data_IF_621374442925
#
_entry.id   IF_621374442925
#
_cell.length_a   1.000
_cell.length_b   1.000
_cell.length_c   1.000
_cell.angle_alpha   90.00
_cell.angle_beta   90.00
_cell.angle_gamma   90.00
#
_symmetry.space_group_name_H-M   'P 1'
#
loop_
_entity.id
_entity.type
_entity.pdbx_description
1 polymer ?
#
# COMPACT_ATOMS: atom_id res chain seq x y z
N UNK A 1 -28.35 -6.07 14.09
CA UNK A 1 -26.78 -6.54 14.47
C UNK A 1 -26.00 -6.94 13.13
N UNK A 2 -26.66 -8.25 13.00
CA UNK A 2 -26.20 -9.05 12.16
C UNK A 2 -26.38 -8.28 10.44
N UNK A 3 -27.47 -7.80 9.74
CA UNK A 3 -27.25 -6.64 9.11
C UNK A 3 -26.34 -5.62 9.11
N UNK A 4 -25.45 -4.80 10.13
CA UNK A 4 -24.86 -3.85 10.09
C UNK A 4 -23.03 -4.80 10.13
N UNK A 5 -22.88 -5.90 10.40
CA UNK A 5 -21.66 -6.59 10.52
C UNK A 5 -21.57 -7.30 8.84
N UNK A 6 -22.63 -7.90 8.22
CA UNK A 6 -22.66 -8.05 6.88
C UNK A 6 -21.95 -6.86 5.95
N UNK A 7 -22.31 -5.52 6.09
CA UNK A 7 -21.93 -4.42 6.00
C UNK A 7 -20.80 -4.06 5.90
N UNK A 8 -20.20 -4.05 7.32
CA UNK A 8 -19.05 -3.81 7.51
C UNK A 8 -18.17 -5.24 6.97
N UNK A 9 -18.10 -6.39 7.04
CA UNK A 9 -17.37 -7.54 5.95
C UNK A 9 -17.52 -7.23 4.77
N UNK A 10 -18.76 -6.62 3.97
CA UNK A 10 -18.93 -5.81 2.93
C UNK A 10 -17.73 -4.67 2.50
N UNK A 11 -17.56 -3.83 3.44
CA UNK A 11 -16.67 -3.07 3.59
C UNK A 11 -15.10 -3.48 3.44
N UNK A 12 -15.01 -4.42 4.06
CA UNK A 12 -13.79 -5.03 4.04
C UNK A 12 -13.63 -5.46 2.92
N UNK A 13 -14.08 -6.61 2.60
CA UNK A 13 -14.30 -7.00 0.55
C UNK A 13 -14.13 -6.15 -0.11
N UNK A 14 -15.16 -4.73 -0.23
CA UNK A 14 -15.10 -4.01 -1.22
C UNK A 14 -13.82 -3.34 -1.21
N UNK A 15 -13.18 -2.63 -0.13
CA UNK A 15 -11.44 -2.23 0.04
C UNK A 15 -10.59 -3.19 -0.74
N UNK A 16 -10.72 -4.61 -0.71
CA UNK A 16 -9.66 -5.03 -1.27
C UNK A 16 -10.02 -5.60 -3.38
N UNK A 17 -11.15 -5.10 -3.55
CA UNK A 17 -11.60 -4.38 -5.19
C UNK A 17 -11.17 -2.54 -5.01
N UNK A 18 -11.12 -1.84 -4.50
CA UNK A 18 -10.81 -0.54 -4.09
C UNK A 18 -9.38 -0.30 -4.41
N UNK A 19 -8.69 -1.50 -3.51
CA UNK A 19 -6.73 -0.99 -3.74
C UNK A 19 -6.25 -1.38 -5.20
N UNK A 20 -7.52 -2.44 -5.68
CA UNK A 20 -6.79 -3.17 -7.34
C UNK A 20 -7.14 -2.23 -7.88
N UNK A 21 -7.94 -1.15 -7.78
CA UNK A 21 -8.36 -0.15 -8.98
C UNK A 21 -6.95 1.03 -8.45
N UNK A 22 -6.72 1.40 -7.39
CA UNK A 22 -6.29 2.48 -7.23
C UNK A 22 -4.60 2.15 -7.53
N UNK A 23 -3.70 0.99 -6.96
CA UNK A 23 -2.63 0.43 -6.81
C UNK A 23 -2.22 -0.27 -8.75
N UNK A 24 -2.98 -0.47 -9.20
CA UNK A 24 -3.01 -0.98 -10.43
C UNK A 24 -4.11 -0.22 -11.63
N UNK A 25 -5.30 -0.10 -11.81
CA UNK A 25 -5.53 0.43 -12.62
C UNK A 25 -5.73 1.84 -13.32
N UNK A 26 -5.37 2.84 -11.97
CA UNK A 26 -5.89 3.92 -11.91
C UNK A 26 -4.05 4.62 -11.98
N UNK A 27 -3.16 3.95 -10.80
CA UNK A 27 -1.77 4.24 -10.79
C UNK A 27 -0.78 4.13 -11.89
N UNK A 28 -1.21 2.95 -12.77
CA UNK A 28 -0.37 2.91 -13.77
C UNK A 28 -1.01 3.09 -15.34
N UNK A 29 -2.27 3.36 -15.46
CA UNK A 29 -3.03 4.14 -16.72
C UNK A 29 -2.98 5.05 -16.68
N UNK A 30 -3.67 6.29 -15.75
CA UNK A 30 -4.35 7.08 -15.89
C UNK A 30 -2.87 8.02 -15.56
N UNK A 31 -3.05 9.55 -15.64
CA UNK A 31 -2.44 10.44 -15.13
C UNK A 31 -2.87 11.68 -14.00
N UNK A 32 -2.36 11.61 -12.54
CA UNK A 32 -3.05 12.00 -11.87
C UNK A 32 -2.53 11.94 -10.44
N UNK A 33 -2.84 12.09 -9.51
CA UNK A 33 -2.45 12.19 -7.91
C UNK A 33 -2.18 10.52 -7.21
N UNK A 34 -2.89 9.34 -8.10
CA UNK A 34 -2.78 8.58 -7.80
C UNK A 34 -0.91 7.86 -8.43
N UNK A 35 -0.63 7.74 -9.61
CA UNK A 35 0.45 7.60 -10.42
C UNK A 35 1.31 8.49 -10.08
N UNK A 36 1.17 9.76 -8.86
CA UNK A 36 2.69 10.27 -8.59
C UNK A 36 2.52 9.82 -7.45
N UNK A 37 1.39 9.88 -6.52
CA UNK A 37 2.04 8.55 -5.45
C UNK A 37 2.59 7.60 -5.24
N UNK A 38 2.18 6.16 -6.50
CA UNK A 38 2.45 5.07 -6.24
C UNK A 38 3.96 4.99 -7.31
N UNK A 39 4.03 5.97 -8.31
CA UNK A 39 5.61 6.22 -8.53
C UNK A 39 6.11 7.06 -8.34
N UNK A 40 6.09 7.46 -7.21
CA UNK A 40 7.25 7.92 -5.85
C UNK A 40 7.31 6.94 -4.88
N UNK A 41 6.45 5.99 -4.37
CA UNK A 41 6.89 4.57 -4.01
C UNK A 41 7.66 3.58 -4.95
N UNK A 42 7.29 3.84 -6.06
CA UNK A 42 7.86 2.73 -6.72
C UNK A 42 9.48 3.34 -6.83
N UNK A 43 10.03 4.43 -6.74
CA UNK A 43 11.26 4.69 -7.31
C UNK A 43 11.68 5.05 -5.23
N UNK A 44 11.07 4.83 -4.38
CA UNK A 44 11.26 4.62 -3.14
C UNK A 44 10.40 4.20 -2.14
N UNK A 45 10.44 2.44 -2.51
CA UNK A 45 10.01 1.60 -1.57
C UNK A 45 9.74 1.81 -0.17
N UNK A 46 10.49 2.92 0.57
CA UNK A 46 10.18 2.87 1.62
C UNK A 46 9.29 4.06 2.21
N UNK A 47 8.62 4.39 0.76
CA UNK A 47 7.04 5.67 0.95
C UNK A 47 5.97 4.62 0.79
N UNK A 48 5.40 3.69 1.57
CA UNK A 48 4.62 2.90 1.85
C UNK A 48 3.15 3.41 2.15
N UNK A 49 3.13 4.38 3.06
CA UNK A 49 2.22 4.97 3.80
C UNK A 49 1.75 6.14 3.09
N UNK A 50 -0.12 5.68 3.06
CA UNK A 50 -0.67 6.94 2.47
C UNK A 50 -0.55 7.92 3.24
N UNK A 51 -0.68 9.39 2.56
CA UNK A 51 -0.52 10.91 3.47
C UNK A 51 -2.26 10.83 4.08
N UNK A 52 -2.36 11.21 4.82
CA UNK A 52 -3.63 11.83 5.50
C UNK A 52 -4.35 12.54 4.64
N UNK A 53 -3.49 13.91 4.31
CA UNK A 53 -4.09 14.36 3.42
C UNK A 53 -4.70 13.90 2.09
N UNK A 54 -4.96 13.00 1.69
CA UNK A 54 -5.15 12.13 0.87
C UNK A 54 -6.11 11.21 1.15
N UNK A 55 -5.58 10.08 2.05
CA UNK A 55 -7.35 9.17 2.00
C UNK A 55 -8.19 9.77 3.27
N UNK A 56 -7.79 10.53 3.70
CA UNK A 56 -8.71 11.47 4.47
C UNK A 56 -10.13 12.19 3.87
N UNK A 57 -9.29 13.07 3.49
CA UNK A 57 -10.94 13.85 1.83
C UNK A 57 -11.31 12.18 1.27
N UNK A 58 -10.82 11.74 0.63
CA UNK A 58 -11.19 10.00 0.27
C UNK A 58 -12.48 9.53 0.84
N UNK A 59 -11.80 9.36 1.72
CA UNK A 59 -13.00 8.66 3.23
C UNK A 59 -13.71 9.25 2.80
N UNK A 60 -13.89 10.89 3.47
CA UNK A 60 -15.49 11.33 3.92
C UNK A 60 -16.34 11.70 2.54
N UNK A 61 -15.55 11.16 1.46
CA UNK A 61 -16.37 11.76 0.07
C UNK A 61 -17.12 10.20 0.08
N UNK A 62 -16.14 9.03 0.30
CA UNK A 62 -17.00 7.98 0.45
C UNK A 62 -18.10 7.97 0.86
N UNK A 63 -17.94 8.03 2.53
CA UNK A 63 -18.73 8.21 3.34
C UNK A 63 -20.32 8.45 2.87
N UNK A 64 -20.40 10.00 2.29
CA UNK A 64 -20.99 11.35 1.92
C UNK A 64 -21.90 10.33 0.79
N UNK A 65 -21.39 9.68 -0.15
CA UNK A 65 -21.73 9.01 -1.44
C UNK A 65 -22.80 7.48 -0.83
N UNK A 66 -22.07 6.81 0.12
CA UNK A 66 -22.56 5.81 0.79
C UNK A 66 -23.88 6.36 1.58
N UNK A 67 -23.34 7.60 2.00
CA UNK A 67 -24.69 7.67 3.28
C UNK A 67 -26.09 8.38 1.74
N UNK A 68 -25.52 8.87 1.15
CA UNK A 68 -26.08 9.29 0.01
C UNK A 68 -26.89 8.15 -0.76
N UNK A 69 -26.56 6.84 -1.25
CA UNK A 69 -27.41 5.67 -1.33
C UNK A 69 -27.69 4.82 -1.15
N UNK A 70 -27.39 4.32 0.52
CA UNK A 70 -27.96 3.40 1.66
C UNK A 70 -28.78 4.26 2.30
N UNK A 71 -28.31 5.68 2.89
CA UNK A 71 -28.90 6.02 3.81
C UNK A 71 -28.03 6.22 5.49
N UNK A 72 -27.75 6.66 5.83
CA UNK A 72 -26.89 6.26 7.35
C UNK A 72 -26.56 5.81 8.34
N UNK A 73 -27.54 4.89 7.96
CA UNK A 73 -27.17 4.19 9.28
C UNK A 73 -26.99 2.89 8.41
N UNK A 74 -26.80 2.52 7.18
CA UNK A 74 -26.50 1.40 6.48
C UNK A 74 -24.98 1.79 6.01
N UNK A 75 -24.60 3.38 5.43
CA UNK A 75 -23.73 3.52 5.11
C UNK A 75 -22.21 3.57 6.12
N UNK A 76 -22.53 4.04 7.45
CA UNK A 76 -21.74 4.06 8.68
C UNK A 76 -20.75 2.74 8.67
N UNK A 77 -21.67 1.29 8.71
CA UNK A 77 -20.74 0.36 9.05
C UNK A 77 -19.61 -0.38 7.39
N UNK A 78 -20.65 -0.14 6.64
CA UNK A 78 -20.07 -0.39 5.29
C UNK A 78 -18.61 0.20 5.09
N UNK A 79 -18.84 1.86 6.05
CA UNK A 79 -17.48 2.88 5.45
C UNK A 79 -16.39 2.37 6.39
N UNK A 80 -16.81 2.14 7.76
CA UNK A 80 -16.46 1.37 8.63
C UNK A 80 -15.45 0.48 8.54
N UNK A 81 -15.97 -0.73 7.70
CA UNK A 81 -15.14 -1.54 7.20
C UNK A 81 -14.39 -1.35 5.74
N UNK A 82 -14.88 -0.68 5.27
CA UNK A 82 -13.51 -0.16 4.00
C UNK A 82 -12.24 0.46 4.74
N UNK A 83 -12.89 1.37 5.87
CA UNK A 83 -11.54 2.22 6.19
C UNK A 83 -10.54 0.99 7.41
N UNK A 84 -10.98 -0.37 7.63
CA UNK A 84 -10.63 -1.04 8.26
C UNK A 84 -9.85 -2.25 7.16
N UNK A 85 -10.28 -1.94 5.91
CA UNK A 85 -9.56 -2.79 4.49
C UNK A 85 -8.45 -2.18 4.61
N UNK A 86 -9.11 -0.72 4.49
CA UNK A 86 -7.50 -0.11 3.64
C UNK A 86 -6.49 0.15 4.90
N UNK A 87 -6.46 0.21 6.49
CA UNK A 87 -5.44 0.24 7.43
C UNK A 87 -4.51 -1.23 7.39
N UNK A 88 -5.35 -2.37 7.10
CA UNK A 88 -5.29 -3.70 6.87
C UNK A 88 -4.18 -3.54 5.45
N UNK A 89 -4.44 -2.94 4.58
CA UNK A 89 -3.74 -2.83 3.07
C UNK A 89 -2.67 -2.14 3.73
N UNK A 90 -2.65 -1.02 4.47
CA UNK A 90 -1.24 -0.33 4.92
C UNK A 90 -0.26 -0.94 5.63
N UNK A 91 -0.49 -1.60 6.54
CA UNK A 91 0.20 -3.05 7.21
C UNK A 91 0.59 -3.89 6.40
N UNK A 92 -0.45 -4.64 5.71
CA UNK A 92 0.19 -5.55 4.55
C UNK A 92 1.53 -5.09 3.80
N UNK A 93 1.24 -3.99 2.99
CA UNK A 93 2.00 -3.25 2.08
C UNK A 93 3.44 -3.52 3.01
N UNK A 94 3.55 -2.49 4.45
CA UNK A 94 4.36 -2.50 5.09
C UNK A 94 5.34 -4.06 5.65
N UNK A 95 4.28 -4.62 5.85
CA UNK A 95 5.09 -6.01 5.92
C UNK A 95 5.78 -6.16 4.39
N UNK A 96 5.31 -6.42 4.11
CA UNK A 96 5.95 -6.60 2.64
C UNK A 96 7.11 -6.48 2.24
N UNK A 97 7.00 -4.78 2.39
CA UNK A 97 8.10 -4.39 1.87
C UNK A 97 9.53 -4.29 2.72
N UNK A 98 8.91 -4.70 4.20
CA UNK A 98 10.11 -4.76 5.63
C UNK A 98 10.02 -5.65 6.23
N UNK A 99 9.39 -6.67 6.18
CA UNK A 99 9.55 -8.03 6.79
C UNK A 99 9.86 -9.24 6.31
N UNK A 100 10.74 -10.16 6.68
CA UNK A 100 11.13 -11.29 6.21
C UNK A 100 9.37 -12.22 6.52
N UNK A 101 8.72 -12.77 5.28
CA UNK A 101 7.78 -13.08 5.37
C UNK A 101 7.74 -14.25 5.66
N UNK A 102 6.99 -14.82 6.74
CA UNK A 102 6.86 -16.36 8.01
C UNK A 102 6.39 -17.41 7.28
N UNK A 103 5.12 -16.95 6.93
CA UNK A 103 3.68 -17.96 6.34
C UNK A 103 4.04 -18.11 4.31
N UNK A 104 3.64 -19.15 4.31
CA UNK A 104 3.55 -19.53 2.75
C UNK A 104 2.63 -18.56 1.94
N UNK A 105 1.52 -17.92 2.56
CA UNK A 105 0.84 -17.16 2.16
C UNK A 105 1.45 -15.70 1.76
N UNK A 106 1.85 -15.14 2.90
CA UNK A 106 2.93 -13.94 3.06
C UNK A 106 3.91 -14.05 2.11
N UNK A 107 5.16 -14.81 1.61
CA UNK A 107 6.04 -15.14 0.59
C UNK A 107 5.40 -15.18 -0.47
N UNK A 108 4.38 -15.54 -1.06
CA UNK A 108 3.29 -15.35 -2.02
C UNK A 108 3.01 -14.05 -2.19
N UNK A 109 2.40 -13.27 -0.91
CA UNK A 109 2.10 -12.04 -1.45
C UNK A 109 2.89 -10.88 -1.80
N UNK A 110 3.82 -10.93 -0.73
CA UNK A 110 5.30 -10.94 -1.52
C UNK A 110 6.13 -10.85 -2.11
N UNK A 111 6.28 -11.93 -3.14
CA UNK A 111 6.91 -12.22 -4.30
C UNK A 111 6.01 -12.08 -5.33
N UNK A 112 4.60 -11.54 -5.41
CA UNK A 112 3.19 -11.04 -6.03
C UNK A 112 3.93 -9.56 -6.46
N UNK A 113 4.06 -8.82 -4.86
CA UNK A 113 4.22 -7.65 -4.90
C UNK A 113 5.56 -7.33 -5.48
N UNK A 114 6.55 -7.76 -5.54
CA UNK A 114 7.43 -7.57 -6.04
C UNK A 114 8.29 -7.85 -7.10
N UNK A 115 7.21 -8.74 -8.00
CA UNK A 115 7.19 -8.78 -9.06
C UNK A 115 6.32 -7.70 -9.98
N UNK A 116 5.39 -6.77 -9.01
CA UNK A 116 4.82 -5.61 -10.07
C UNK A 116 6.16 -4.63 -9.38
N UNK A 117 6.76 -4.29 -8.86
CA UNK A 117 8.11 -3.49 -8.88
C UNK A 117 9.21 -3.81 -9.58
N UNK A 118 9.85 -4.91 -9.67
CA UNK A 118 11.21 -5.52 -10.21
C UNK A 118 10.67 -5.97 -11.46
N UNK A 119 9.30 -6.69 -12.15
CA UNK A 119 9.06 -7.53 -13.18
C UNK A 119 8.30 -7.04 -14.66
N UNK A 120 7.08 -6.62 -13.67
CA UNK A 120 5.98 -6.18 -14.23
C UNK A 120 5.08 -5.41 -13.92
N UNK A 121 5.52 -4.07 -14.15
CA UNK A 121 4.35 -2.95 -13.06
C UNK A 121 3.38 -2.68 -13.76
N UNK A 122 2.84 -3.42 -14.88
CA UNK A 122 1.66 -3.02 -15.62
C UNK A 122 0.83 -4.30 -15.56
N UNK A 123 1.01 -5.35 -14.24
CA UNK A 123 0.97 -6.75 -13.66
C UNK A 123 0.76 -6.67 -12.08
N UNK A 124 0.09 -7.60 -11.13
CA UNK A 124 0.47 -8.22 -10.35
C UNK A 124 -0.40 -6.68 -9.13
N UNK A 125 -1.39 -6.17 -9.68
CA UNK A 125 -2.17 -4.91 -8.80
C UNK A 125 -2.68 -5.14 -7.48
N UNK A 126 -3.20 -6.49 -7.03
CA UNK A 126 -3.45 -6.63 -5.88
C UNK A 126 -2.20 -6.69 -4.69
N UNK A 127 -2.21 -5.90 -3.43
CA UNK A 127 -1.56 -6.16 -2.66
C UNK A 127 -2.29 -7.05 -1.26
N UNK A 128 -3.18 -6.90 -1.22
CA UNK A 128 -3.41 -7.55 0.16
C UNK A 128 -3.99 -9.14 -0.22
N UNK A 129 -4.20 -9.05 -1.87
CA UNK A 129 -5.13 -10.66 -2.47
C UNK A 129 -4.77 -9.96 -3.97
N UNK A 130 -4.60 -11.61 -4.40
CA UNK A 130 -4.61 -11.58 -6.51
C UNK A 130 -5.64 -11.81 -6.70
N UNK A 131 -6.52 -12.20 -5.94
CA UNK A 131 -8.30 -12.38 -6.49
C UNK A 131 -8.62 -11.64 -7.66
N UNK A 132 -8.02 -10.19 -7.36
CA UNK A 132 -8.85 -9.28 -8.66
C UNK A 132 -7.66 -9.44 -9.99
N UNK A 133 -6.29 -9.99 -9.73
CA UNK A 133 -5.67 -9.98 -10.61
C UNK A 133 -6.07 -11.40 -11.36
N UNK A 134 -6.63 -12.42 -10.94
CA UNK A 134 -6.97 -13.23 -11.58
C UNK A 134 -8.31 -13.25 -12.15
N UNK A 135 -9.14 -12.40 -11.58
CA UNK A 135 -10.72 -12.42 -12.65
C UNK A 135 -10.57 -10.98 -13.20
N UNK A 136 -9.55 -10.28 -13.30
CA UNK A 136 -9.51 -9.33 -14.19
C UNK A 136 -8.04 -9.34 -15.15
N UNK A 137 -7.76 -10.49 -15.37
CA UNK A 137 -6.51 -10.47 -16.30
C UNK A 137 -5.03 -9.95 -16.07
N UNK A 138 -5.04 -10.06 -15.02
CA UNK A 138 -3.78 -9.08 -14.61
C UNK A 138 -3.04 -10.13 -14.03
N UNK A 139 -2.87 -11.47 -13.69
CA UNK A 139 -2.29 -12.16 -13.33
C UNK A 139 -1.91 -12.93 -14.60
N UNK A 140 -0.17 -12.45 -15.19
CA UNK A 140 0.44 -13.26 -16.24
C UNK A 140 0.56 -15.09 -16.09
N UNK A 141 0.62 -15.33 -17.35
CA UNK A 141 0.52 -17.09 -17.03
C UNK A 141 2.32 -17.40 -16.35
N UNK A 142 3.33 -16.44 -16.48
CA UNK A 142 4.43 -16.57 -16.18
C UNK A 142 4.91 -16.10 -15.02
N UNK A 143 3.71 -16.13 -13.85
CA UNK A 143 3.81 -15.89 -12.22
C UNK A 143 4.79 -16.51 -12.10
N UNK A 144 4.25 -17.77 -11.62
CA UNK A 144 5.44 -18.77 -11.26
C UNK A 144 6.93 -18.13 -11.28
N UNK A 145 7.42 -18.20 -12.47
CA UNK A 145 8.82 -17.60 -13.42
C UNK A 145 9.21 -16.50 -12.59
N UNK A 146 8.06 -15.51 -12.64
CA UNK A 146 8.38 -14.36 -12.14
C UNK A 146 8.83 -14.02 -10.53
N UNK A 147 7.96 -14.73 -9.83
CA UNK A 147 7.49 -14.87 -8.67
C UNK A 147 9.02 -15.28 -8.16
N UNK A 148 9.86 -16.56 -8.48
CA UNK A 148 11.09 -16.94 -8.51
C UNK A 148 12.18 -16.20 -8.49
N UNK A 149 11.92 -14.86 -9.42
CA UNK A 149 13.12 -14.37 -9.83
C UNK A 149 13.06 -12.79 -8.82
N UNK A 150 12.19 -12.84 -8.09
CA UNK A 150 12.18 -12.21 -6.46
C UNK A 150 11.97 -12.40 -5.28
N UNK A 151 12.23 -13.68 -5.22
CA UNK A 151 11.64 -14.53 -3.58
C UNK A 151 12.89 -14.25 -2.72
N UNK A 152 14.09 -13.84 -3.52
CA UNK A 152 15.40 -13.98 -3.17
C UNK A 152 15.94 -12.37 -2.62
N UNK A 153 14.84 -11.53 -3.23
CA UNK A 153 15.23 -10.47 -2.75
C UNK A 153 14.73 -9.57 -1.36
N UNK A 154 15.97 -9.05 -0.83
CA UNK A 154 15.73 -8.79 0.67
C UNK A 154 14.98 -7.78 1.06
N UNK A 155 14.57 -7.56 2.66
CA UNK A 155 13.53 -6.74 2.98
C UNK A 155 14.01 -5.27 3.20
N UNK A 156 13.41 -4.11 2.90
CA UNK A 156 13.84 -2.59 2.39
C UNK A 156 14.50 -2.21 4.41
N UNK A 157 15.65 -1.95 3.69
CA UNK A 157 16.39 -1.22 5.37
C UNK A 157 16.04 0.07 6.01
N UNK A 158 15.98 0.59 7.36
CA UNK A 158 15.39 1.44 7.47
C UNK A 158 14.26 2.53 7.69
N UNK A 159 13.66 2.94 8.48
CA UNK A 159 12.63 3.66 8.57
C UNK A 159 11.59 3.96 7.10
N UNK A 160 10.14 3.77 7.20
CA UNK A 160 8.98 4.16 6.41
C UNK A 160 9.05 5.76 6.76
N UNK A 161 8.31 5.55 5.48
CA UNK A 161 7.89 7.21 5.85
C UNK A 161 5.37 7.50 6.91
N UNK A 162 6.14 6.58 7.68
CA UNK A 162 5.00 6.67 8.67
C UNK A 162 5.20 7.51 9.76
N UNK A 163 6.49 7.84 10.31
CA UNK A 163 6.63 8.77 11.16
C UNK A 163 6.20 10.38 10.86
N UNK A 164 7.03 10.44 9.60
CA UNK A 164 6.31 12.12 8.87
C UNK A 164 5.07 12.16 8.85
N UNK A 165 4.15 10.75 8.39
CA UNK A 165 2.68 11.42 8.03
C UNK A 165 1.63 11.02 9.34
N UNK A 166 1.97 10.62 10.75
CA UNK A 166 0.90 10.71 11.44
C UNK A 166 1.74 10.70 12.57
N UNK A 167 2.98 11.04 13.23
CA UNK A 167 3.87 11.07 14.24
C UNK A 167 4.52 12.50 14.06
N UNK A 168 4.26 13.90 13.27
CA UNK A 168 4.92 14.84 12.63
C UNK A 168 5.85 15.66 13.61
N UNK A 169 5.63 14.94 15.25
CA UNK A 169 6.48 16.16 16.01
C UNK A 169 6.97 15.46 16.27
N UNK A 170 7.70 14.22 16.21
CA UNK A 170 8.81 13.37 15.92
C UNK A 170 9.69 13.58 14.52
N UNK A 171 9.25 14.01 13.86
CA UNK A 171 10.11 13.99 12.22
C UNK A 171 10.39 15.62 12.48
N UNK A 172 10.49 16.79 13.21
CA UNK A 172 10.84 17.56 13.45
C UNK A 172 11.90 17.67 14.28
N UNK A 173 12.18 16.79 15.07
CA UNK A 173 12.85 16.39 16.22
C UNK A 173 14.54 15.89 15.59
N UNK A 174 14.31 15.73 14.44
CA UNK A 174 15.76 15.07 13.39
C UNK A 174 16.47 16.37 13.54
N UNK A 175 17.06 17.04 14.13
CA UNK A 175 17.93 18.13 14.00
C UNK A 175 19.02 17.97 12.65
N UNK A 176 19.38 19.06 11.82
CA UNK A 176 20.05 19.60 10.95
C UNK A 176 21.77 18.67 10.61
N UNK A 177 21.66 18.64 12.01
CA UNK A 177 23.32 18.28 12.47
C UNK A 177 23.55 16.83 12.39
N UNK A 178 22.39 16.03 12.64
CA UNK A 178 22.68 14.45 12.41
C UNK A 178 22.58 13.84 10.95
N UNK A 179 22.44 14.66 9.84
CA UNK A 179 22.24 14.99 8.74
C UNK A 179 24.13 15.09 7.93
N UNK A 180 24.57 16.07 8.92
CA UNK A 180 25.91 16.89 9.00
C UNK A 180 27.41 15.21 8.85
N UNK A 181 26.49 14.68 10.62
CA UNK A 181 27.65 13.64 10.46
C UNK A 181 27.69 12.36 9.90
N UNK A 182 26.77 12.32 9.17
CA UNK A 182 26.73 10.61 8.47
C UNK A 182 27.39 11.06 6.82
N UNK A 183 27.03 12.43 6.58
CA UNK A 183 27.99 12.97 5.21
C UNK A 183 29.58 13.14 5.40
N UNK A 184 30.08 13.20 7.35
CA UNK A 184 31.20 13.54 8.03
C UNK A 184 32.04 12.09 7.94
N UNK A 185 31.20 11.32 7.98
CA UNK A 185 32.21 9.73 7.85
C UNK A 185 31.91 9.22 6.95
N UNK A 186 31.67 10.09 5.43
CA UNK A 186 32.15 9.03 4.42
C UNK A 186 33.29 9.25 3.71
N UNK A 187 33.27 10.90 4.14
CA UNK A 187 34.85 10.79 3.29
C UNK A 187 36.04 10.57 4.15
N UNK A 188 36.56 9.59 3.96
CA UNK A 188 37.97 9.09 4.25
C UNK A 188 39.15 9.45 3.72
N UNK A 189 39.77 9.93 4.14
CA UNK A 189 41.17 10.56 3.03
C UNK A 189 41.54 10.05 2.00
N UNK A 190 41.07 10.32 0.86
CA UNK A 190 41.84 9.63 -0.62
C UNK A 190 43.38 10.28 -0.29
N UNK A 191 44.80 9.69 0.47
CA UNK A 191 45.63 9.84 -0.34
C UNK A 191 45.98 10.03 -1.58
#
# INVERSE_FOLDING_TARGET
MLFSAVLFLLGIGLWTFVEYLIHGVLSHRLRGFPSRAHGSHHRNPRGVFTSPRLWMPTAAAALALFALALGLASALPLWVGLIVGFALYELFHWHIHFRTPRTRWGRRLRAHHLAHHHVNPRAYYGVTTRLWDHVLGTLPESWHRDYARVAGLPPSRGHSNFARFYLPWRASSQTPDETRRLTARGAGPHG
#
